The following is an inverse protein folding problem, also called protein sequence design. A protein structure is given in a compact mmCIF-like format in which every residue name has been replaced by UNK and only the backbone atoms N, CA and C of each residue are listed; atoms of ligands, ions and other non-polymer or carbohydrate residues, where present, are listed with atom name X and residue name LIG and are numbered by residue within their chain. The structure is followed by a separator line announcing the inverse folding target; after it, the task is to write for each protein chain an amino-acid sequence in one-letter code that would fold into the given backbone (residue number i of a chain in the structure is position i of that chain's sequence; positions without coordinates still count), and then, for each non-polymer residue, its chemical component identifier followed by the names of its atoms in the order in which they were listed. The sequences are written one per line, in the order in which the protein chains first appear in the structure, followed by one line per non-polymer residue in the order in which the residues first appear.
data_IF_115736372461
#
_entry.id   IF_115736372461
#
_cell.length_a   1.000
_cell.length_b   1.000
_cell.length_c   1.000
_cell.angle_alpha   90.00
_cell.angle_beta   90.00
_cell.angle_gamma   90.00
#
_symmetry.space_group_name_H-M   'P 1'
#
loop_
_entity.id
_entity.type
_entity.pdbx_description
1 polymer ?
#
# COMPACT_ATOMS: atom_id res chain seq x y z
N UNK A 1 10.49 -10.08 -2.57
CA UNK A 1 9.49 -10.14 -1.32
C UNK A 1 8.42 -9.37 -2.76
N UNK A 2 7.16 -9.75 -2.26
CA UNK A 2 6.46 -9.12 -3.49
C UNK A 2 4.99 -8.60 -2.74
N UNK A 3 4.48 -7.83 -2.97
CA UNK A 3 3.22 -7.27 -2.08
C UNK A 3 1.78 -7.19 -2.82
N UNK A 4 0.88 -8.07 -2.55
CA UNK A 4 -0.07 -8.06 -3.47
C UNK A 4 -1.47 -7.25 -2.89
N UNK A 5 -2.01 -6.30 -4.03
CA UNK A 5 -2.81 -5.23 -3.68
C UNK A 5 -4.58 -5.19 -4.80
N UNK A 6 -5.19 -5.07 -3.80
CA UNK A 6 -6.66 -4.23 -4.19
C UNK A 6 -6.48 -3.01 -4.57
N UNK A 7 -6.49 -2.52 -5.82
CA UNK A 7 -6.24 -1.19 -6.50
C UNK A 7 -7.71 -0.60 -6.95
N UNK A 8 -7.44 0.83 -6.82
CA UNK A 8 -8.46 1.71 -8.10
C UNK A 8 -7.64 2.63 -8.54
N UNK A 9 -7.86 2.57 -10.20
CA UNK A 9 -7.01 3.32 -10.68
C UNK A 9 -8.11 4.65 -10.90
N UNK A 10 -7.53 5.69 -11.55
CA UNK A 10 -7.72 6.91 -12.03
C UNK A 10 -9.36 6.99 -12.45
N UNK A 11 -9.75 6.10 -13.19
CA UNK A 11 -11.35 5.65 -14.01
C UNK A 11 -12.00 4.95 -12.34
N UNK A 12 -11.90 4.66 -11.41
CA UNK A 12 -12.62 4.39 -10.66
C UNK A 12 -12.82 2.76 -10.78
N UNK A 13 -11.98 1.58 -11.67
CA UNK A 13 -12.11 0.74 -11.54
C UNK A 13 -11.12 0.07 -10.90
N UNK A 14 -11.90 -0.96 -10.54
CA UNK A 14 -10.77 -1.75 -9.66
C UNK A 14 -9.81 -2.93 -10.15
N UNK A 15 -9.04 -3.41 -9.71
CA UNK A 15 -8.19 -4.43 -10.14
C UNK A 15 -6.99 -4.76 -9.01
N UNK A 16 -6.18 -6.38 -9.71
CA UNK A 16 -5.76 -6.37 -8.79
C UNK A 16 -4.01 -7.02 -8.49
N UNK A 17 -3.15 -5.92 -8.09
CA UNK A 17 -2.05 -6.48 -8.44
C UNK A 17 -0.77 -6.92 -7.58
N UNK A 18 0.54 -7.47 -8.24
CA UNK A 18 1.64 -7.83 -7.67
C UNK A 18 2.42 -7.70 -7.68
N UNK A 19 3.30 -6.43 -7.08
CA UNK A 19 4.30 -5.84 -7.23
C UNK A 19 5.47 -6.33 -6.42
N UNK A 20 7.32 -6.09 -6.59
CA UNK A 20 8.14 -6.19 -6.26
C UNK A 20 7.78 -4.82 -4.92
N UNK A 21 7.99 -5.44 -4.04
CA UNK A 21 8.05 -4.60 -2.63
C UNK A 21 9.47 -4.38 -1.88
N UNK A 22 9.27 -2.87 -2.27
CA UNK A 22 10.98 -1.91 -1.49
C UNK A 22 10.46 -1.14 -0.30
N UNK A 23 9.34 -1.14 0.32
CA UNK A 23 9.17 -0.13 1.67
C UNK A 23 7.89 0.42 1.57
N UNK A 24 7.71 1.00 2.30
CA UNK A 24 6.57 2.22 2.99
C UNK A 24 7.19 3.43 3.66
N UNK A 25 6.62 4.15 3.36
CA UNK A 25 6.85 5.32 3.44
C UNK A 25 5.08 6.66 4.06
N UNK A 26 5.11 7.34 4.98
CA UNK A 26 4.31 8.09 5.31
C UNK A 26 4.67 9.99 5.30
N UNK A 27 3.87 10.06 3.81
CA UNK A 27 3.67 11.64 3.22
C UNK A 27 2.89 12.68 4.40
N UNK A 28 3.70 13.17 4.89
CA UNK A 28 2.47 14.05 6.21
C UNK A 28 1.82 15.21 5.52
N UNK A 29 2.52 15.41 4.43
CA UNK A 29 1.62 16.57 3.52
C UNK A 29 0.76 16.15 2.96
N UNK A 30 0.73 15.33 2.50
CA UNK A 30 -0.67 14.11 1.66
C UNK A 30 -1.63 13.26 2.81
N UNK A 31 -1.20 13.14 4.03
CA UNK A 31 -1.24 12.13 5.26
C UNK A 31 -1.77 10.81 4.53
N UNK A 32 -1.20 10.47 3.83
CA UNK A 32 -1.18 8.93 2.85
C UNK A 32 0.03 8.17 3.23
N UNK A 33 -0.01 7.32 3.24
CA UNK A 33 0.91 6.29 2.74
C UNK A 33 1.46 5.66 1.38
N UNK A 34 2.88 6.29 0.82
CA UNK A 34 2.84 5.57 0.05
C UNK A 34 3.88 3.92 -0.04
N UNK A 35 3.38 3.29 -1.01
CA UNK A 35 3.58 1.87 -1.26
C UNK A 35 5.16 1.97 -2.17
N UNK A 36 6.24 1.65 -2.18
CA UNK A 36 7.30 1.85 -2.66
C UNK A 36 7.05 0.24 -3.65
N UNK A 37 7.23 0.35 -5.06
CA UNK A 37 7.14 -1.11 -5.62
C UNK A 37 8.19 -0.95 -6.86
N UNK A 38 8.41 -1.92 -7.51
CA UNK A 38 9.12 -1.80 -9.01
C UNK A 38 8.81 -1.18 -9.74
N UNK A 39 7.30 -0.95 -9.72
CA UNK A 39 6.37 -0.51 -10.83
C UNK A 39 6.63 0.97 -11.07
N UNK A 40 6.97 0.78 -12.95
CA UNK A 40 7.71 2.24 -13.27
C UNK A 40 6.77 3.16 -13.53
N UNK A 41 5.91 3.04 -14.18
CA UNK A 41 4.74 3.95 -14.39
C UNK A 41 3.59 4.66 -13.50
N UNK A 42 3.34 3.93 -12.01
CA UNK A 42 2.19 4.08 -11.00
C UNK A 42 3.07 4.35 -9.57
N UNK A 43 2.80 4.67 -9.02
CA UNK A 43 2.54 4.35 -7.89
C UNK A 43 1.46 4.26 -7.19
N UNK A 44 1.48 3.73 -5.70
CA UNK A 44 0.64 3.00 -4.42
C UNK A 44 0.44 3.38 -3.69
N UNK A 45 -0.41 4.43 -3.52
CA UNK A 45 -0.75 5.24 -2.57
C UNK A 45 -2.57 4.69 -1.71
N UNK A 46 -2.30 5.58 0.00
CA UNK A 46 -3.22 4.47 0.49
C UNK A 46 -3.76 5.94 1.66
N UNK A 47 -4.54 6.49 1.25
CA UNK A 47 -4.89 7.83 2.18
C UNK A 47 -5.16 7.29 3.58
N UNK A 48 -4.57 7.68 4.81
CA UNK A 48 -4.89 7.65 5.94
C UNK A 48 -3.92 8.15 6.94
N UNK A 49 -4.74 7.87 8.12
CA UNK A 49 -3.79 9.10 9.22
C UNK A 49 -2.65 8.78 9.98
N UNK A 50 -2.23 9.35 10.46
CA UNK A 50 -0.12 9.16 10.95
C UNK A 50 -0.56 7.91 11.72
N UNK A 51 -1.67 7.55 12.63
CA UNK A 51 -2.03 7.04 13.51
C UNK A 51 -2.33 5.37 13.18
N UNK A 52 -3.26 5.92 12.23
CA UNK A 52 -3.29 4.38 11.27
C UNK A 52 -1.90 3.52 10.46
N UNK A 53 -1.43 4.64 10.23
CA UNK A 53 0.29 4.50 9.18
C UNK A 53 0.74 3.79 10.54
N UNK A 54 0.74 4.72 11.91
CA UNK A 54 1.98 3.52 12.45
C UNK A 54 1.53 2.43 12.87
N UNK A 55 0.17 1.93 13.15
CA UNK A 55 -0.45 0.18 13.26
C UNK A 55 -0.25 -0.31 11.70
N UNK A 56 -0.48 0.00 10.33
CA UNK A 56 -0.29 -0.32 9.00
C UNK A 56 1.59 -0.86 9.16
N UNK A 57 2.37 0.19 9.80
CA UNK A 57 3.82 -0.20 9.74
C UNK A 57 4.25 -1.64 10.48
N UNK A 58 3.67 -1.21 11.76
CA UNK A 58 3.75 -2.89 12.59
C UNK A 58 3.48 -3.66 11.85
N UNK A 59 2.36 -3.67 11.36
CA UNK A 59 1.88 -4.52 10.69
C UNK A 59 2.86 -5.17 9.29
N UNK A 60 3.29 -4.30 8.48
CA UNK A 60 4.27 -4.71 7.41
C UNK A 60 5.75 -5.36 7.96
N UNK A 61 5.82 -4.22 9.09
CA UNK A 61 7.47 -4.70 10.32
C UNK A 61 7.11 -6.21 10.71
N UNK A 62 6.22 -6.52 11.22
CA UNK A 62 5.89 -8.24 11.47
C UNK A 62 5.80 -9.23 10.20
N UNK A 63 4.98 -8.68 9.12
CA UNK A 63 4.79 -9.80 8.33
C UNK A 63 6.25 -9.74 7.69
N UNK A 64 7.32 -8.48 7.45
CA UNK A 64 8.28 -9.07 6.82
C UNK A 64 9.63 -9.78 7.55
N UNK A 65 8.89 -9.33 8.94
CA UNK A 65 10.39 -10.69 9.60
C UNK A 65 9.87 -11.93 9.65
N UNK A 66 8.36 -12.18 9.91
CA UNK A 66 7.88 -13.82 9.69
C UNK A 66 8.62 -14.53 8.92
N UNK A 67 9.04 -16.27 9.43
CA UNK A 67 9.41 -16.62 8.63
C UNK A 67 8.29 -17.15 7.62
N UNK A 68 8.53 -17.99 6.49
CA UNK A 68 7.37 -18.16 5.29
C UNK A 68 7.23 -17.29 3.97
N UNK A 69 6.68 -17.60 3.45
CA UNK A 69 6.36 -17.06 1.85
C UNK A 69 6.59 -15.71 1.94
N UNK A 70 6.86 -15.77 0.25
CA UNK A 70 7.32 -14.48 -0.20
C UNK A 70 6.11 -13.57 -0.40
N UNK A 71 4.85 -13.23 -0.40
CA UNK A 71 3.78 -12.64 -0.77
C UNK A 71 3.32 -12.01 0.83
N UNK A 72 3.24 -10.72 0.78
CA UNK A 72 2.34 -10.33 1.90
C UNK A 72 1.19 -9.64 0.97
N UNK A 73 0.09 -9.55 1.36
CA UNK A 73 -1.23 -8.94 0.82
C UNK A 73 -1.94 -7.84 1.62
N UNK A 74 -2.35 -6.84 1.21
CA UNK A 74 -3.02 -5.69 1.78
C UNK A 74 -4.84 -6.01 1.52
N UNK A 75 -5.19 -7.10 2.62
CA UNK A 75 -6.41 -7.58 2.64
C UNK A 75 -7.74 -6.85 3.36
N UNK A 76 -7.00 -5.42 3.50
CA UNK A 76 -8.69 -4.64 3.56
C UNK A 76 -8.22 -2.94 3.63
N UNK A 77 -8.89 -2.07 2.99
CA UNK A 77 -8.48 -0.67 2.54
C UNK A 77 -8.38 -0.87 1.27
N UNK A 78 -8.40 0.49 0.25
CA UNK A 78 -8.28 1.10 -0.87
C UNK A 78 -6.96 1.18 -1.14
N UNK A 79 -6.54 0.98 -2.15
CA UNK A 79 -4.87 1.18 -3.02
C UNK A 79 -5.35 1.95 -4.01
N UNK A 80 -4.80 3.30 -4.03
CA UNK A 80 -5.07 4.27 -5.19
C UNK A 80 -3.87 4.03 -5.94
N UNK A 81 -3.90 3.10 -7.13
CA UNK A 81 -2.90 3.12 -8.48
C UNK A 81 -3.13 4.43 -9.28
N UNK A 82 -2.19 5.40 -9.02
CA UNK A 82 -1.86 6.85 -9.43
C UNK A 82 -0.72 6.66 -10.34
N UNK A 83 -0.98 7.74 -11.71
CA UNK A 83 0.56 7.58 -12.20
C UNK A 83 1.60 8.51 -11.35
N UNK A 84 2.88 7.91 -11.85
CA UNK A 84 3.95 7.94 -11.25
C UNK A 84 4.36 10.06 -10.75
N UNK A 85 4.69 10.35 -9.24
CA UNK A 85 4.18 11.55 -8.78
C UNK A 85 2.92 11.96 -8.79
N UNK A 86 1.77 11.19 -8.51
CA UNK A 86 0.72 11.35 -8.17
C UNK A 86 0.16 10.80 -7.31
N UNK A 87 -0.27 12.01 -6.62
CA UNK A 87 -0.82 11.25 -4.62
C UNK A 87 -2.27 11.42 -5.19
N UNK A 88 -3.03 10.76 -5.09
CA UNK A 88 -4.75 10.90 -5.11
C UNK A 88 -5.03 10.62 -3.64
N UNK A 89 -6.16 11.26 -3.19
CA UNK A 89 -6.66 11.65 -1.93
C UNK A 89 -8.07 10.69 -1.97
N UNK A 90 -8.40 10.00 -0.92
CA UNK A 90 -9.68 9.53 -0.80
C UNK A 90 -10.13 9.62 0.69
N UNK A 91 -11.13 8.59 1.34
CA UNK A 91 -11.71 8.45 2.49
C UNK A 91 -10.18 7.93 3.63
N UNK A 92 -9.72 7.90 4.37
CA UNK A 92 -8.80 7.76 5.25
C UNK A 92 -9.39 5.83 5.30
N UNK A 93 -8.06 4.96 4.95
CA UNK A 93 -8.14 3.87 4.92
C UNK A 93 -7.39 3.26 5.97
N UNK A 94 -8.29 2.04 6.56
CA UNK A 94 -7.17 1.25 7.87
C UNK A 94 -6.96 -0.01 7.23
N UNK A 95 -5.67 -0.36 7.17
CA UNK A 95 -5.49 -1.55 6.57
C UNK A 95 -4.62 -2.60 7.20
N UNK A 96 -5.24 -3.83 6.91
CA UNK A 96 -4.85 -4.96 7.11
C UNK A 96 -3.92 -5.84 6.41
N UNK A 97 -3.02 -6.47 6.82
CA UNK A 97 -1.27 -7.21 6.07
C UNK A 97 -1.39 -8.58 6.70
N UNK A 98 -1.71 -9.77 5.39
CA UNK A 98 -1.33 -10.75 5.74
C UNK A 98 -0.40 -11.95 4.90
N UNK A 99 0.49 -12.20 5.67
CA UNK A 99 1.40 -13.65 4.85
C UNK A 99 1.09 -14.51 4.09
N UNK A 100 1.32 -14.71 3.37
CA UNK A 100 0.82 -15.75 2.26
C UNK A 100 2.01 -16.97 1.94
#
# INVERSE_FOLDING_TARGET
MYIAMHCINANNSELDEICKFYGIHYDNMYKSCVISTDHQHHDFVVSMLEEDYKNFYRQVLTALAAEGGQVMEITKGKVFRCRKNEIRHGENQKCEIKRL
#
